data_IF_725548067195
#
_entry.id   IF_725548067195
#
_cell.length_a   1.000
_cell.length_b   1.000
_cell.length_c   1.000
_cell.angle_alpha   90.00
_cell.angle_beta   90.00
_cell.angle_gamma   90.00
#
_symmetry.space_group_name_H-M   'P 1'
#
loop_
_entity.id
_entity.type
_entity.pdbx_description
1 polymer ?
#
# COMPACT_ATOMS: atom_id res chain seq x y z
N UNK A 1 1.25 -3.31 23.10
CA UNK A 1 1.67 -3.97 21.49
C UNK A 1 2.16 -2.68 20.67
N UNK A 2 3.41 -2.88 20.22
CA UNK A 2 4.21 -2.06 19.49
C UNK A 2 3.39 -1.74 18.42
N UNK A 3 3.48 -0.24 17.77
CA UNK A 3 3.45 0.33 16.60
C UNK A 3 4.32 -0.17 15.52
N UNK A 4 5.44 -0.26 15.79
CA UNK A 4 5.50 -1.72 14.49
C UNK A 4 4.99 -2.72 14.59
N UNK A 5 4.68 -3.79 15.60
CA UNK A 5 4.26 -4.82 14.88
C UNK A 5 2.96 -4.72 14.81
N UNK A 6 2.23 -3.33 14.90
CA UNK A 6 0.73 -3.33 13.73
C UNK A 6 0.96 -3.02 12.71
N UNK A 7 2.22 -2.58 12.59
CA UNK A 7 2.25 -2.14 10.78
C UNK A 7 2.75 -3.48 9.82
N UNK A 8 3.47 -4.03 10.47
CA UNK A 8 4.40 -5.20 10.14
C UNK A 8 2.91 -6.30 9.87
N UNK A 9 1.81 -6.76 11.15
CA UNK A 9 0.47 -7.28 10.85
C UNK A 9 0.03 -6.69 9.70
N UNK A 10 -0.17 -5.89 9.25
CA UNK A 10 -1.12 -5.02 8.26
C UNK A 10 -0.54 -5.38 6.99
N UNK A 11 0.62 -5.19 6.96
CA UNK A 11 1.76 -5.61 5.59
C UNK A 11 1.45 -6.42 5.30
N UNK A 12 1.42 -7.65 6.35
CA UNK A 12 1.17 -9.06 6.16
C UNK A 12 -0.01 -9.54 5.46
N UNK A 13 -1.27 -8.62 6.12
CA UNK A 13 -2.82 -8.86 5.48
C UNK A 13 -2.20 -8.57 4.02
N UNK A 14 -2.59 -7.27 3.91
CA UNK A 14 -2.40 -6.87 2.38
C UNK A 14 -1.47 -7.36 1.64
N UNK A 15 -0.70 -8.10 2.10
CA UNK A 15 0.18 -8.89 0.84
C UNK A 15 -0.37 -9.93 0.12
N UNK A 16 -1.25 -10.61 1.40
CA UNK A 16 -2.03 -11.90 1.06
C UNK A 16 -3.15 -11.63 0.43
N UNK A 17 -3.63 -10.51 0.51
CA UNK A 17 -5.09 -9.74 -0.33
C UNK A 17 -4.74 -9.82 -1.27
N UNK A 18 -3.74 -8.76 -1.71
CA UNK A 18 -3.10 -9.10 -3.05
C UNK A 18 -2.61 -10.10 -3.94
N UNK A 19 -2.24 -11.00 -3.46
CA UNK A 19 -1.44 -11.87 -3.76
C UNK A 19 -2.95 -13.02 -4.64
N UNK A 20 -3.93 -12.79 -3.32
CA UNK A 20 -4.90 -13.92 -3.69
C UNK A 20 -6.45 -13.08 -4.58
N UNK A 21 -6.14 -11.81 -5.01
CA UNK A 21 -6.86 -11.02 -6.13
C UNK A 21 -6.02 -11.54 -7.54
N UNK A 22 -4.93 -11.58 -7.53
CA UNK A 22 -3.88 -11.60 -8.72
C UNK A 22 -4.33 -13.05 -9.31
N UNK A 23 -4.40 -14.22 -8.31
CA UNK A 23 -4.83 -15.37 -8.72
C UNK A 23 -6.33 -15.72 -8.99
N UNK A 24 -6.77 -14.67 -8.36
CA UNK A 24 -8.62 -14.56 -9.25
C UNK A 24 -9.06 -14.33 -9.88
N UNK A 25 -8.26 -13.67 -10.83
CA UNK A 25 -8.03 -13.11 -12.48
C UNK A 25 -8.69 -11.90 -12.14
N UNK A 26 -8.56 -10.49 -10.32
CA UNK A 26 -8.94 -9.80 -9.96
C UNK A 26 -9.04 -8.35 -10.76
N UNK A 27 -8.59 -7.66 -9.71
CA UNK A 27 -8.15 -6.63 -10.20
C UNK A 27 -6.61 -6.63 -10.46
N UNK A 28 -5.81 -6.32 -10.88
CA UNK A 28 -4.05 -6.16 -11.12
C UNK A 28 -3.77 -5.87 -10.20
N UNK A 29 -2.63 -5.68 -9.56
CA UNK A 29 -1.84 -5.70 -8.40
C UNK A 29 -1.11 -3.69 -8.89
N UNK A 30 -1.11 -3.57 -9.59
CA UNK A 30 -1.04 -2.51 -9.81
C UNK A 30 -1.85 -1.48 -10.15
N UNK A 31 -3.08 -2.08 -10.30
CA UNK A 31 -4.13 -0.76 -10.41
C UNK A 31 -4.50 -0.67 -8.93
N UNK A 32 -4.39 -1.38 -8.03
CA UNK A 32 -4.91 -1.61 -6.63
C UNK A 32 -3.84 -0.34 -5.69
N UNK A 33 -2.96 -0.30 -6.38
CA UNK A 33 -1.22 0.67 -5.78
C UNK A 33 -1.63 1.80 -6.70
N UNK A 34 -1.92 1.98 -7.66
CA UNK A 34 -2.26 2.97 -8.18
C UNK A 34 -3.95 4.01 -7.29
N UNK A 35 -4.80 2.78 -7.58
CA UNK A 35 -5.92 3.48 -6.09
C UNK A 35 -5.18 4.18 -4.80
N UNK A 36 -4.43 3.22 -4.65
CA UNK A 36 -3.69 3.55 -3.16
C UNK A 36 -2.90 5.07 -3.26
N UNK A 37 -2.23 5.03 -4.39
CA UNK A 37 -1.47 6.14 -4.02
C UNK A 37 -2.67 7.66 -5.02
N UNK A 38 -3.49 7.83 -5.56
CA UNK A 38 -4.23 8.49 -5.38
C UNK A 38 -5.11 8.37 -4.50
N UNK A 39 -5.61 7.75 -3.77
CA UNK A 39 -6.50 8.07 -2.34
C UNK A 39 -5.58 8.75 -1.18
N UNK A 40 -4.07 8.52 -1.07
CA UNK A 40 -3.27 9.21 -0.36
C UNK A 40 -2.99 10.90 -0.81
N UNK A 41 -2.84 10.90 -1.87
CA UNK A 41 -2.87 12.00 -2.57
C UNK A 41 -3.89 12.97 -2.81
N UNK A 42 -5.21 12.28 -2.43
CA UNK A 42 -6.53 13.13 -2.68
C UNK A 42 -6.49 14.31 -1.65
N UNK A 43 -7.41 14.98 -1.83
CA UNK A 43 -7.57 16.37 -0.97
C UNK A 43 -8.36 15.86 0.29
N UNK A 44 -9.04 14.43 0.58
CA UNK A 44 -9.48 13.52 1.50
C UNK A 44 -8.47 13.28 2.74
N UNK A 45 -7.22 12.97 2.18
CA UNK A 45 -6.08 12.70 3.15
C UNK A 45 -6.00 13.52 4.26
N UNK A 46 -6.23 13.15 5.55
CA UNK A 46 -6.20 14.07 6.40
C UNK A 46 -5.12 14.26 6.93
N UNK A 47 -3.98 14.30 5.93
CA UNK A 47 -2.77 14.43 6.23
C UNK A 47 -2.12 15.96 5.66
N UNK A 48 -1.16 16.78 6.31
CA UNK A 48 -0.69 17.74 5.28
C UNK A 48 0.15 17.00 4.28
N UNK A 49 0.40 18.11 3.40
CA UNK A 49 1.18 17.56 2.06
C UNK A 49 2.67 16.92 2.28
N UNK A 50 3.24 17.17 3.79
CA UNK A 50 4.47 16.30 3.84
C UNK A 50 4.04 14.77 4.61
N UNK A 51 3.19 14.74 4.85
CA UNK A 51 2.41 13.39 5.66
C UNK A 51 1.90 12.47 4.12
N UNK A 52 1.84 13.51 3.18
CA UNK A 52 0.88 12.18 2.11
C UNK A 52 1.96 11.75 1.14
N UNK A 53 3.11 13.04 1.35
CA UNK A 53 4.32 12.16 0.21
C UNK A 53 5.31 11.45 1.31
N UNK A 54 5.63 11.55 2.64
CA UNK A 54 6.01 9.90 2.66
C UNK A 54 5.09 9.00 3.17
N UNK A 55 3.87 9.39 3.04
CA UNK A 55 2.82 8.12 2.77
C UNK A 55 2.93 7.32 1.35
N UNK A 56 3.12 8.20 0.44
CA UNK A 56 3.49 8.09 -1.24
C UNK A 56 4.72 6.99 -1.60
N UNK A 57 6.18 7.33 -0.60
CA UNK A 57 7.28 7.02 -0.92
C UNK A 57 7.00 5.72 -0.14
N UNK A 58 6.60 6.12 0.89
CA UNK A 58 6.82 3.85 1.72
C UNK A 58 6.13 3.32 1.06
N UNK A 59 4.72 3.51 0.23
CA UNK A 59 4.04 2.93 -0.61
C UNK A 59 4.65 2.24 -1.59
N UNK A 60 5.13 3.15 -2.01
CA UNK A 60 6.42 2.44 -3.61
C UNK A 60 7.50 2.12 -3.02
N UNK A 61 8.19 2.26 -2.05
CA UNK A 61 9.09 1.35 -1.38
C UNK A 61 8.49 0.10 -1.23
N UNK A 62 7.48 -0.16 -0.74
CA UNK A 62 7.03 -1.46 -0.13
C UNK A 62 6.28 -2.27 -1.85
N UNK A 63 6.12 -1.56 -2.74
CA UNK A 63 5.38 -2.47 -3.84
C UNK A 63 7.17 -2.67 -4.68
N UNK A 64 7.57 -1.30 -4.61
CA UNK A 64 9.16 -2.70 -5.55
C UNK A 64 9.99 -3.19 -4.95
N UNK A 65 10.05 -3.79 -3.21
CA UNK A 65 10.46 -5.37 -2.34
C UNK A 65 9.60 -5.88 -3.32
N UNK A 66 7.77 -5.99 -3.53
CA UNK A 66 7.34 -7.09 -4.17
C UNK A 66 7.47 -7.05 -5.50
N UNK A 67 7.85 -6.56 -6.21
CA UNK A 67 8.01 -6.94 -8.30
C UNK A 67 9.65 -7.64 -8.05
N UNK A 68 10.56 -7.22 -7.42
CA UNK A 68 11.88 -7.72 -7.22
C UNK A 68 11.47 -9.59 -6.98
N UNK A 69 10.65 -9.57 -6.30
CA UNK A 69 10.42 -11.54 -5.99
C UNK A 69 10.33 -12.14 -7.09
#
# INVERSE_FOLDING_TARGET
>A
MSQEAKIIALEHIVFQLLKELDLRHGLSSDMILERALGSIQSKDYPGDPVRAAAASGALKDAWAFLGKK
#
